data_IF_725677595519
#
_entry.id   IF_725677595519
#
_cell.length_a   1.000
_cell.length_b   1.000
_cell.length_c   1.000
_cell.angle_alpha   90.00
_cell.angle_beta   90.00
_cell.angle_gamma   90.00
#
_symmetry.space_group_name_H-M   'P 1'
#
loop_
_entity.id
_entity.type
_entity.pdbx_description
1 polymer ?
#
# COMPACT_ATOMS: atom_id res chain seq x y z
N UNK A 1 6.11 -8.58 -2.22
CA UNK A 1 6.43 -7.77 -3.56
C UNK A 1 5.53 -6.42 -3.48
N UNK A 2 6.59 -5.58 -4.48
CA UNK A 2 6.37 -4.22 -4.28
C UNK A 2 5.03 -3.79 -5.66
N UNK A 3 3.94 -3.30 -5.56
CA UNK A 3 3.34 -2.61 -6.62
C UNK A 3 3.06 -0.97 -6.50
N UNK A 4 3.28 -0.38 -7.55
CA UNK A 4 3.10 1.15 -7.28
C UNK A 4 1.34 1.24 -7.96
N UNK A 5 0.73 1.98 -7.65
CA UNK A 5 -0.11 2.26 -7.92
C UNK A 5 -0.55 3.36 -7.75
N UNK A 6 -1.62 4.12 -8.24
CA UNK A 6 -2.54 5.91 -7.99
C UNK A 6 -3.01 5.92 -6.43
N UNK A 7 -3.41 6.90 -6.33
CA UNK A 7 -3.79 7.51 -5.05
C UNK A 7 -5.46 7.05 -5.49
N UNK A 8 -5.80 7.26 -6.56
CA UNK A 8 -7.27 6.69 -7.09
C UNK A 8 -7.53 5.62 -7.12
N UNK A 9 -6.96 4.35 -7.72
CA UNK A 9 -6.75 3.30 -7.06
C UNK A 9 -6.64 2.61 -6.18
N UNK A 10 -5.71 3.56 -5.13
CA UNK A 10 -5.84 2.70 -3.63
C UNK A 10 -6.70 3.01 -3.29
N UNK A 11 -7.68 4.20 -3.92
CA UNK A 11 -9.09 4.38 -2.39
C UNK A 11 -10.26 3.75 -3.07
N UNK A 12 -10.34 3.37 -3.91
CA UNK A 12 -10.85 2.54 -4.58
C UNK A 12 -11.05 0.61 -4.56
N UNK A 13 -9.54 0.61 -4.27
CA UNK A 13 -9.35 -0.99 -3.70
C UNK A 13 -8.79 -1.07 -2.08
N UNK A 14 -9.43 -0.10 -1.51
CA UNK A 14 -8.94 -0.14 -0.20
C UNK A 14 -8.76 -1.55 0.65
N UNK A 15 -10.05 -2.04 0.31
CA UNK A 15 -10.10 -3.25 1.10
C UNK A 15 -9.16 -4.27 0.72
N UNK A 16 -9.22 -4.37 -0.84
CA UNK A 16 -7.59 -5.77 -1.33
C UNK A 16 -6.74 -5.09 -0.73
N UNK A 17 -6.39 -3.65 -0.82
CA UNK A 17 -5.21 -3.31 -0.10
C UNK A 17 -4.48 -3.87 1.54
N UNK A 18 -5.66 -3.91 2.13
CA UNK A 18 -5.41 -3.80 3.35
C UNK A 18 -5.03 -5.38 3.17
N UNK A 19 -6.09 -6.44 2.93
CA UNK A 19 -5.32 -7.81 2.37
C UNK A 19 -4.37 -8.18 2.17
N UNK A 20 -4.01 -7.61 0.76
CA UNK A 20 -2.80 -7.83 0.40
C UNK A 20 -1.36 -7.45 1.53
N UNK A 21 -1.47 -6.40 1.99
CA UNK A 21 -0.59 -5.82 3.24
C UNK A 21 -0.36 -7.02 4.53
N UNK A 22 -1.77 -7.38 4.37
CA UNK A 22 -1.59 -8.63 5.32
C UNK A 22 -0.70 -9.48 4.62
N UNK A 23 -0.06 -9.98 3.54
CA UNK A 23 0.02 -10.81 2.73
C UNK A 23 1.62 -10.47 2.66
N UNK A 24 2.23 -9.34 3.35
CA UNK A 24 3.46 -8.41 3.69
C UNK A 24 3.86 -8.22 1.98
N UNK A 25 3.13 -7.62 1.44
CA UNK A 25 3.08 -6.87 0.07
C UNK A 25 3.05 -5.14 0.64
N UNK A 26 4.16 -4.25 -0.63
CA UNK A 26 4.56 -3.52 -0.08
C UNK A 26 3.76 -2.49 -0.93
N UNK A 27 2.88 -1.67 -0.87
CA UNK A 27 2.48 -0.58 -2.01
C UNK A 27 2.98 0.88 -2.12
N UNK A 28 3.47 1.48 -3.44
CA UNK A 28 3.88 3.00 -3.38
C UNK A 28 2.51 3.85 -3.78
N UNK A 29 2.33 4.39 -3.37
CA UNK A 29 1.28 5.36 -3.71
C UNK A 29 1.70 6.58 -4.77
N UNK A 30 0.96 6.84 -5.60
CA UNK A 30 1.51 8.31 -6.53
C UNK A 30 0.37 8.70 -6.93
N UNK A 31 0.38 10.15 -6.87
CA UNK A 31 -0.41 11.14 -7.32
C UNK A 31 0.39 12.28 -8.15
N UNK A 32 -0.17 12.40 -9.29
CA UNK A 32 0.74 13.14 -10.77
C UNK A 32 1.73 12.54 -10.98
N UNK A 33 1.84 11.27 -10.88
CA UNK A 33 3.26 10.41 -11.72
C UNK A 33 3.99 10.84 -10.24
N UNK A 34 3.92 10.81 -9.48
CA UNK A 34 4.93 11.47 -8.24
C UNK A 34 5.06 10.23 -6.79
N UNK A 35 5.46 9.48 -6.20
CA UNK A 35 5.42 8.72 -5.48
C UNK A 35 4.84 10.22 -3.62
N UNK A 36 3.90 9.93 -3.35
CA UNK A 36 3.04 10.34 -2.19
C UNK A 36 3.76 9.62 -0.73
N UNK A 37 3.39 8.45 -0.91
CA UNK A 37 3.89 7.88 0.04
C UNK A 37 3.70 6.43 0.29
N UNK A 38 4.75 5.49 0.82
CA UNK A 38 4.56 4.22 0.78
C UNK A 38 3.74 3.18 2.05
N UNK A 39 3.29 1.98 1.52
CA UNK A 39 2.32 1.34 2.53
C UNK A 39 2.56 0.20 2.84
N UNK A 40 3.16 0.03 3.95
CA UNK A 40 3.76 -1.92 4.35
C UNK A 40 3.20 -2.27 5.40
N UNK A 41 3.25 -3.05 5.87
CA UNK A 41 2.68 -4.20 6.89
C UNK A 41 3.51 -3.91 7.85
N UNK A 42 3.03 -3.08 9.35
CA UNK A 42 3.55 -2.71 10.16
C UNK A 42 4.21 -4.28 11.13
N UNK A 43 5.68 -4.21 10.81
CA UNK A 43 6.08 -5.42 11.46
C UNK A 43 6.57 -5.32 13.28
N UNK A 44 5.16 -4.97 14.01
CA UNK A 44 5.98 -4.80 15.11
C UNK A 44 5.91 -6.12 15.94
N UNK A 45 7.04 -6.15 16.67
CA UNK A 45 7.00 -7.33 17.80
C UNK A 45 6.27 -7.32 18.79
N UNK A 46 5.04 -8.16 19.59
CA UNK A 46 4.21 -7.83 20.23
C UNK A 46 5.31 -7.17 21.37
N UNK A 47 4.82 -6.21 21.77
CA UNK A 47 4.82 -5.75 23.50
C UNK A 47 5.28 -6.50 24.23
#
# INVERSE_FOLDING_TARGET
MEQVISLSQALHRWRRIIWLLELDWTFVITRHRKPVCTLTRVSEPAP
#
